data_IF_970938171170
#
_entry.id   IF_970938171170
#
_cell.length_a   1.000
_cell.length_b   1.000
_cell.length_c   1.000
_cell.angle_alpha   90.00
_cell.angle_beta   90.00
_cell.angle_gamma   90.00
#
_symmetry.space_group_name_H-M   'P 1'
#
loop_
_entity.id
_entity.type
_entity.pdbx_description
1 polymer ?
#
# COMPACT_ATOMS: atom_id res chain seq x y z
N UNK A 1 -50.36 -17.38 39.99
CA UNK A 1 -49.39 -17.15 39.46
C UNK A 1 -48.57 -17.60 38.12
N UNK A 2 -49.28 -18.99 37.63
CA UNK A 2 -49.08 -19.16 36.23
C UNK A 2 -49.18 -18.27 34.76
N UNK A 3 -50.46 -17.40 35.18
CA UNK A 3 -50.19 -16.39 33.64
C UNK A 3 -49.25 -15.20 33.70
N UNK A 4 -48.68 -14.64 34.83
CA UNK A 4 -47.51 -13.85 34.91
C UNK A 4 -46.09 -14.07 34.63
N UNK A 5 -45.38 -15.33 34.27
CA UNK A 5 -44.61 -16.15 34.32
C UNK A 5 -45.01 -16.67 32.66
N UNK A 6 -46.24 -16.45 32.26
CA UNK A 6 -46.19 -16.98 30.47
C UNK A 6 -46.13 -15.28 29.77
N UNK A 7 -46.55 -14.46 30.34
CA UNK A 7 -46.47 -13.56 30.20
C UNK A 7 -45.26 -13.11 29.90
N UNK A 8 -43.93 -13.29 30.82
CA UNK A 8 -42.47 -12.47 30.75
C UNK A 8 -41.86 -13.60 29.94
N UNK A 9 -42.30 -14.79 30.01
CA UNK A 9 -41.66 -15.65 28.62
C UNK A 9 -41.88 -15.06 27.26
N UNK A 10 -42.90 -15.13 26.95
CA UNK A 10 -43.82 -14.89 25.53
C UNK A 10 -43.19 -13.52 25.40
N UNK A 11 -42.93 -12.27 26.20
CA UNK A 11 -41.91 -10.89 26.21
C UNK A 11 -40.77 -11.10 25.61
N UNK A 12 -40.10 -11.80 26.62
CA UNK A 12 -38.54 -12.00 26.26
C UNK A 12 -38.54 -13.04 24.99
N UNK A 13 -38.70 -13.66 24.38
CA UNK A 13 -39.23 -14.54 23.24
C UNK A 13 -39.16 -13.09 21.95
N UNK A 14 -40.47 -12.73 22.32
CA UNK A 14 -40.61 -11.58 21.33
C UNK A 14 -39.24 -10.47 21.26
N UNK A 15 -38.80 -10.23 22.37
CA UNK A 15 -37.48 -9.34 22.26
C UNK A 15 -36.28 -9.78 21.81
N UNK A 16 -36.00 -10.86 21.91
CA UNK A 16 -35.02 -12.17 20.98
C UNK A 16 -35.63 -12.24 19.80
N UNK A 17 -36.92 -12.29 19.25
CA UNK A 17 -36.78 -11.89 17.60
C UNK A 17 -37.06 -10.45 17.13
N UNK A 18 -37.24 -9.80 18.20
CA UNK A 18 -36.61 -8.41 17.29
C UNK A 18 -35.20 -8.30 17.23
N UNK A 19 -34.56 -8.93 18.07
CA UNK A 19 -33.16 -8.18 18.21
C UNK A 19 -32.24 -9.48 17.28
N UNK A 20 -33.20 -10.35 16.37
CA UNK A 20 -32.43 -11.18 15.43
C UNK A 20 -32.38 -10.23 14.03
N UNK A 21 -33.20 -9.57 13.67
CA UNK A 21 -33.32 -8.27 12.92
C UNK A 21 -32.73 -7.11 12.63
N UNK A 22 -31.50 -6.89 13.57
CA UNK A 22 -30.37 -5.74 12.41
C UNK A 22 -30.62 -6.24 10.98
N UNK A 23 -31.31 -5.43 10.23
CA UNK A 23 -30.49 -5.76 8.69
C UNK A 23 -28.88 -5.36 8.67
N UNK A 24 -28.09 -5.53 8.58
CA UNK A 24 -26.83 -5.08 8.39
C UNK A 24 -26.95 -4.26 7.23
N UNK A 25 -27.32 -3.16 7.10
CA UNK A 25 -27.40 -2.40 5.73
C UNK A 25 -25.95 -2.49 5.41
N UNK A 26 -25.87 -2.79 4.32
CA UNK A 26 -24.43 -3.10 3.53
C UNK A 26 -23.80 -1.36 3.89
N UNK A 27 -22.60 -1.34 3.84
CA UNK A 27 -21.61 -0.02 3.73
C UNK A 27 -22.66 0.27 2.17
N UNK A 28 -22.71 1.57 2.01
CA UNK A 28 -23.12 2.30 0.58
C UNK A 28 -21.66 2.21 -0.25
N UNK A 29 -21.38 1.18 -1.78
CA UNK A 29 -20.61 0.88 -1.96
C UNK A 29 -20.20 1.90 -2.49
N UNK A 30 -18.48 1.91 -2.93
CA UNK A 30 -17.90 2.97 -2.95
C UNK A 30 -18.15 2.50 -4.23
N UNK A 31 -18.32 4.28 -4.86
CA UNK A 31 -18.99 4.64 -6.80
C UNK A 31 -17.59 5.65 -6.86
N UNK A 32 -17.53 5.70 -8.21
CA UNK A 32 -15.94 6.39 -8.91
C UNK A 32 -15.74 6.12 -9.62
N UNK A 33 -14.28 6.65 -9.88
CA UNK A 33 -13.20 6.41 -10.95
C UNK A 33 -11.95 6.48 -10.11
N UNK A 34 -11.00 6.06 -10.28
CA UNK A 34 -9.58 6.06 -9.88
C UNK A 34 -8.56 5.92 -11.37
N UNK A 35 -7.68 6.39 -11.32
CA UNK A 35 -7.00 6.63 -12.25
C UNK A 35 -5.28 6.25 -11.65
N UNK A 36 -4.98 5.08 -12.53
CA UNK A 36 -3.56 4.53 -12.10
C UNK A 36 -2.88 4.61 -12.76
N UNK A 37 -1.42 5.11 -12.93
CA UNK A 37 -0.13 5.65 -13.98
C UNK A 37 1.09 4.54 -13.22
N UNK A 38 1.64 3.70 -14.05
CA UNK A 38 2.84 3.61 -14.39
C UNK A 38 3.91 3.66 -14.87
N UNK A 39 4.61 4.95 -13.54
CA UNK A 39 6.01 5.12 -14.54
C UNK A 39 7.42 5.04 -13.62
N UNK A 40 8.55 6.38 -14.28
CA UNK A 40 9.50 6.26 -13.80
C UNK A 40 10.26 7.46 -13.24
N UNK A 41 10.87 7.20 -12.24
CA UNK A 41 11.95 8.40 -11.56
C UNK A 41 10.74 9.50 -11.26
N UNK A 42 9.30 9.39 -10.42
CA UNK A 42 8.50 10.21 -9.80
C UNK A 42 9.55 10.73 -8.77
N UNK A 43 10.38 9.72 -7.81
CA UNK A 43 10.49 10.22 -6.60
C UNK A 43 12.31 10.23 -6.27
N UNK A 44 12.55 11.25 -5.50
CA UNK A 44 13.57 11.26 -4.97
C UNK A 44 13.98 10.48 -3.81
N UNK A 45 15.26 10.35 -3.34
CA UNK A 45 15.19 9.52 -2.30
C UNK A 45 16.09 10.35 -1.30
N UNK A 46 15.63 10.67 -0.13
CA UNK A 46 16.23 11.45 0.72
C UNK A 46 16.06 10.67 2.23
N UNK A 47 17.00 11.15 3.03
CA UNK A 47 17.19 10.48 4.36
C UNK A 47 16.66 11.91 5.49
N UNK A 48 16.10 11.68 6.08
CA UNK A 48 15.74 12.85 7.02
C UNK A 48 15.19 11.95 8.76
N UNK A 49 15.91 12.95 10.16
CA UNK A 49 15.29 11.86 10.68
C UNK A 49 13.84 11.95 11.08
N UNK A 50 13.76 11.26 12.01
CA UNK A 50 11.90 11.01 12.19
C UNK A 50 11.43 11.80 13.71
N UNK A 51 10.55 11.56 13.89
CA UNK A 51 10.05 12.00 15.20
C UNK A 51 10.84 11.66 16.33
N UNK A 52 10.93 10.22 16.35
CA UNK A 52 12.12 9.74 17.42
C UNK A 52 13.51 10.10 17.31
N UNK A 53 14.08 10.66 16.24
CA UNK A 53 15.48 11.25 16.17
C UNK A 53 16.02 10.02 15.39
N UNK A 54 15.61 9.31 14.96
CA UNK A 54 15.86 7.79 14.44
C UNK A 54 16.18 8.46 13.01
N UNK A 55 17.03 8.50 12.31
CA UNK A 55 17.43 8.35 10.46
C UNK A 55 16.34 7.83 9.97
N UNK A 56 15.23 7.75 8.73
CA UNK A 56 14.50 7.35 8.25
C UNK A 56 14.90 7.48 6.63
N UNK A 57 14.57 6.56 6.35
CA UNK A 57 13.92 6.92 4.49
C UNK A 57 12.95 7.38 3.85
N UNK A 58 12.95 8.69 3.33
CA UNK A 58 11.78 9.27 2.51
C UNK A 58 11.56 9.29 1.51
N UNK A 59 11.20 8.40 0.66
CA UNK A 59 10.93 8.87 -1.12
C UNK A 59 10.11 10.06 -1.23
N UNK A 60 10.51 10.98 -1.65
CA UNK A 60 9.35 12.20 -1.96
C UNK A 60 9.06 12.17 -3.21
N UNK A 61 7.58 12.37 -3.35
CA UNK A 61 6.77 12.51 -4.86
C UNK A 61 6.89 14.09 -5.68
N UNK A 62 7.95 14.02 -6.67
CA UNK A 62 8.42 15.13 -7.32
C UNK A 62 7.35 15.35 -8.44
N UNK A 63 6.45 14.79 -9.09
CA UNK A 63 5.95 14.35 -10.30
C UNK A 63 6.88 14.76 -11.63
N UNK A 64 8.10 14.17 -11.46
CA UNK A 64 8.82 15.11 -12.53
C UNK A 64 9.44 13.35 -13.35
N UNK A 65 8.09 12.48 -13.24
CA UNK A 65 8.95 11.34 -13.63
C UNK A 65 8.84 11.24 -15.35
N UNK A 66 9.39 10.18 -15.86
CA UNK A 66 9.25 9.61 -17.37
C UNK A 66 8.68 8.55 -17.35
N UNK A 67 8.48 8.14 -18.83
CA UNK A 67 8.00 6.98 -19.91
C UNK A 67 9.04 5.94 -19.62
N UNK A 68 8.93 4.62 -19.44
CA UNK A 68 10.60 3.77 -20.29
C UNK A 68 9.58 2.76 -20.91
N UNK A 69 10.23 2.25 -22.13
CA UNK A 69 9.22 1.39 -23.24
C UNK A 69 9.11 0.08 -23.07
N UNK A 70 9.98 -0.70 -21.55
CA UNK A 70 9.60 -1.65 -21.58
C UNK A 70 8.42 -1.58 -20.20
N UNK A 71 7.54 -0.63 -19.76
CA UNK A 71 6.76 -0.40 -18.83
C UNK A 71 6.39 0.79 -18.99
N UNK A 72 4.83 0.99 -19.11
CA UNK A 72 4.27 2.24 -19.14
C UNK A 72 2.58 2.23 -19.18
N UNK A 73 2.10 2.11 -18.17
CA UNK A 73 0.93 2.68 -18.05
C UNK A 73 0.49 4.51 -17.76
N UNK A 74 -0.47 4.69 -18.56
CA UNK A 74 -0.39 6.06 -18.22
C UNK A 74 -2.12 6.54 -18.31
N UNK A 75 -2.52 7.07 -16.99
CA UNK A 75 -3.75 7.55 -16.45
C UNK A 75 -5.15 6.18 -17.22
N UNK A 76 -4.66 5.57 -16.50
CA UNK A 76 -5.65 4.63 -16.85
C UNK A 76 -6.86 4.02 -15.55
N UNK A 77 -7.45 4.74 -16.24
CA UNK A 77 -9.02 4.90 -15.63
C UNK A 77 -9.60 3.43 -15.31
N UNK A 78 -9.77 3.65 -13.76
CA UNK A 78 -10.88 2.43 -13.57
C UNK A 78 -11.92 3.01 -12.44
N UNK A 79 -12.70 2.11 -12.54
CA UNK A 79 -14.51 2.42 -11.95
C UNK A 79 -14.30 1.37 -10.76
N UNK A 80 -14.26 1.72 -9.25
CA UNK A 80 -13.91 1.59 -8.11
C UNK A 80 -15.03 0.12 -8.06
N UNK A 81 -16.08 0.01 -8.85
CA UNK A 81 -17.02 -0.93 -8.71
C UNK A 81 -16.40 -2.21 -9.66
N UNK A 82 -15.74 -1.60 -10.57
CA UNK A 82 -14.38 -2.86 -11.78
C UNK A 82 -13.88 -3.21 -10.86
N UNK A 83 -13.18 -2.65 -9.90
CA UNK A 83 -11.74 -2.98 -8.74
C UNK A 83 -12.57 -4.06 -7.88
N UNK A 84 -13.87 -3.91 -7.60
CA UNK A 84 -14.09 -4.62 -6.19
C UNK A 84 -14.55 -5.98 -6.67
N UNK A 85 -15.35 -5.94 -8.08
CA UNK A 85 -15.49 -7.09 -8.43
C UNK A 85 -14.19 -8.20 -8.76
N UNK A 86 -13.19 -7.45 -9.15
CA UNK A 86 -11.78 -8.37 -8.98
C UNK A 86 -11.78 -8.69 -7.28
N UNK A 87 -12.09 -7.94 -6.13
CA UNK A 87 -11.58 -8.28 -5.29
C UNK A 87 -12.93 -9.26 -4.38
N UNK A 88 -13.91 -9.77 -5.06
CA UNK A 88 -15.13 -10.04 -4.78
C UNK A 88 -14.84 -11.53 -5.71
N UNK A 89 -13.92 -11.68 -6.50
CA UNK A 89 -13.30 -12.68 -6.98
C UNK A 89 -12.29 -13.47 -6.47
N UNK A 90 -11.62 -12.57 -5.95
CA UNK A 90 -10.37 -13.33 -4.74
C UNK A 90 -9.19 -12.90 -5.53
N UNK A 91 -9.02 -11.41 -6.18
CA UNK A 91 -7.82 -10.55 -6.35
C UNK A 91 -6.76 -11.13 -5.02
N UNK A 92 -7.00 -10.54 -4.14
CA UNK A 92 -6.39 -10.44 -2.53
C UNK A 92 -5.47 -12.00 -2.15
N UNK A 93 -6.36 -12.86 -1.87
CA UNK A 93 -6.20 -14.40 -1.72
C UNK A 93 -5.16 -14.46 -3.13
N UNK A 94 -5.30 -14.35 -4.13
CA UNK A 94 -4.12 -14.57 -5.33
C UNK A 94 -3.23 -13.67 -5.12
N UNK A 95 -2.96 -13.06 -4.77
CA UNK A 95 -1.50 -12.25 -4.82
C UNK A 95 -0.75 -11.93 -3.75
N UNK A 96 -1.56 -12.02 -2.64
CA UNK A 96 -1.08 -10.99 -1.34
C UNK A 96 -1.50 -11.52 -0.02
N UNK A 97 -2.67 -11.96 -0.25
CA UNK A 97 -3.55 -11.69 1.38
C UNK A 97 -3.41 -13.32 1.96
N UNK A 98 -2.84 -13.93 3.32
CA UNK A 98 -2.41 -15.41 3.42
C UNK A 98 -3.92 -15.61 4.25
N UNK A 99 -4.75 -16.70 4.33
CA UNK A 99 -5.65 -17.49 4.55
C UNK A 99 -6.05 -17.18 5.35
N UNK A 100 -5.37 -16.77 6.35
CA UNK A 100 -5.24 -16.59 8.11
C UNK A 100 -5.44 -14.76 8.59
N UNK A 101 -5.37 -13.99 7.42
CA UNK A 101 -5.31 -12.65 7.31
C UNK A 101 -6.49 -12.00 6.96
N UNK A 102 -8.06 -11.32 8.18
CA UNK A 102 -8.88 -10.65 7.42
C UNK A 102 -8.68 -9.35 6.12
N UNK A 103 -9.43 -9.74 5.31
CA UNK A 103 -9.12 -8.81 4.18
C UNK A 103 -8.89 -7.00 5.02
N UNK A 104 -7.96 -6.62 4.18
CA UNK A 104 -8.01 -4.69 4.70
C UNK A 104 -9.36 -4.63 4.68
N UNK A 105 -9.56 -3.41 5.19
CA UNK A 105 -11.10 -2.53 5.12
C UNK A 105 -12.54 -3.81 4.82
N UNK A 106 -12.50 -5.02 5.82
CA UNK A 106 -13.45 -5.22 5.43
C UNK A 106 -14.10 -5.63 4.48
N UNK A 107 -12.85 -5.75 3.20
CA UNK A 107 -13.28 -6.61 2.23
C UNK A 107 -13.50 -5.67 1.24
N UNK A 108 -13.09 -4.40 1.04
CA UNK A 108 -13.25 -3.26 0.49
C UNK A 108 -12.06 -3.17 -0.71
N UNK A 109 -11.98 -2.48 -1.76
CA UNK A 109 -11.06 -2.63 -2.69
C UNK A 109 -10.10 -0.87 -2.18
N UNK A 110 -8.63 -1.29 -2.47
CA UNK A 110 -7.75 -0.01 -1.81
C UNK A 110 -7.03 -0.17 -2.81
N UNK A 111 -6.16 0.77 -2.63
CA UNK A 111 -5.25 1.57 -3.67
C UNK A 111 -3.83 0.12 -4.59
N UNK A 112 -3.97 -0.98 -3.55
CA UNK A 112 -2.95 -2.08 -4.26
C UNK A 112 -3.72 -2.81 -5.26
N UNK A 113 -5.42 -2.83 -4.87
CA UNK A 113 -5.76 -3.79 -5.99
C UNK A 113 -6.32 -2.81 -7.34
N UNK A 114 -6.33 -1.59 -6.82
CA UNK A 114 -6.18 -0.84 -8.30
C UNK A 114 -5.11 -1.21 -8.95
N UNK A 115 -3.78 -0.93 -8.60
CA UNK A 115 -2.63 -1.12 -8.86
C UNK A 115 -2.89 -2.51 -9.91
N UNK A 116 -2.87 -3.57 -9.15
CA UNK A 116 -3.25 -5.16 -9.70
C UNK A 116 -4.01 -5.33 -10.65
N UNK A 117 -5.23 -4.10 -10.97
CA UNK A 117 -5.89 -4.29 -11.64
C UNK A 117 -5.92 -3.77 -13.17
N UNK A 118 -5.07 -2.68 -12.71
CA UNK A 118 -4.34 -2.05 -13.77
C UNK A 118 -3.47 -2.70 -14.56
N UNK A 119 -2.52 -3.74 -13.99
CA UNK A 119 -1.73 -4.35 -14.60
C UNK A 119 -2.58 -5.55 -15.65
N UNK A 120 -3.09 -5.79 -15.05
CA UNK A 120 -4.10 -7.53 -15.46
C UNK A 120 -4.78 -7.03 -16.58
N UNK A 121 -5.54 -5.89 -16.58
CA UNK A 121 -6.04 -5.22 -17.50
C UNK A 121 -5.49 -4.90 -19.04
N UNK A 122 -3.81 -4.36 -18.76
CA UNK A 122 -2.97 -3.92 -19.86
C UNK A 122 -1.80 -5.62 -19.73
N UNK A 123 -2.76 -6.46 -19.81
CA UNK A 123 -1.83 -7.80 -19.93
C UNK A 123 -0.87 -8.56 -19.27
N UNK A 124 -0.62 -7.83 -18.30
CA UNK A 124 0.87 -8.08 -17.50
C UNK A 124 0.00 -8.66 -16.21
N UNK A 125 0.85 -9.74 -15.87
CA UNK A 125 -0.08 -10.41 -14.31
C UNK A 125 -0.13 -11.92 -14.72
N UNK A 126 -0.27 -12.58 -16.02
CA UNK A 126 -0.91 -13.37 -16.59
C UNK A 126 0.82 -14.68 -16.50
N UNK A 127 0.79 -15.30 -15.69
CA UNK A 127 2.09 -16.18 -15.71
C UNK A 127 3.42 -16.12 -14.29
N UNK A 128 2.77 -15.27 -13.33
CA UNK A 128 3.72 -14.75 -12.11
C UNK A 128 4.43 -13.76 -13.05
N UNK A 129 4.19 -12.96 -13.51
CA UNK A 129 4.97 -11.19 -13.31
C UNK A 129 4.55 -10.47 -12.66
N UNK A 130 3.64 -10.63 -11.47
CA UNK A 130 3.46 -9.67 -10.45
C UNK A 130 4.31 -10.64 -8.93
N UNK A 131 4.93 -9.97 -8.39
CA UNK A 131 5.81 -10.92 -7.14
C UNK A 131 5.51 -9.91 -6.10
N UNK A 132 3.93 -10.08 -5.79
CA UNK A 132 3.45 -9.62 -4.31
C UNK A 132 3.70 -10.37 -2.96
N UNK A 133 3.05 -9.89 -1.79
CA UNK A 133 3.01 -10.45 -0.66
C UNK A 133 2.95 -9.50 0.61
N UNK A 134 2.44 -9.96 1.85
CA UNK A 134 2.44 -9.68 2.68
C UNK A 134 3.40 -9.16 3.91
N UNK A 135 3.52 -8.26 4.72
CA UNK A 135 4.37 -8.33 5.56
C UNK A 135 3.30 -7.87 6.82
N UNK A 136 3.38 -9.11 7.90
CA UNK A 136 2.81 -9.21 8.90
C UNK A 136 3.54 -8.34 9.94
N UNK A 137 4.96 -8.26 10.04
CA UNK A 137 5.51 -7.92 11.14
C UNK A 137 5.93 -6.55 10.57
N UNK A 138 5.41 -5.36 9.79
CA UNK A 138 6.30 -3.84 9.61
C UNK A 138 7.30 -3.59 10.98
N UNK A 139 8.31 -2.85 10.35
CA UNK A 139 9.06 -1.98 11.00
C UNK A 139 8.48 -1.03 11.33
N UNK A 140 7.64 -0.36 10.82
CA UNK A 140 6.50 0.58 11.28
C UNK A 140 5.39 0.92 10.52
N UNK A 141 4.28 0.92 11.23
CA UNK A 141 3.00 0.84 10.68
C UNK A 141 1.88 0.00 10.90
N UNK A 142 1.12 -0.70 10.63
CA UNK A 142 0.72 -1.58 10.26
C UNK A 142 0.48 -2.84 9.19
N UNK A 143 0.45 -3.79 9.60
CA UNK A 143 0.36 -5.18 8.60
C UNK A 143 0.11 -4.62 7.39
N UNK A 144 0.62 -4.84 6.47
CA UNK A 144 -0.19 -4.89 5.16
C UNK A 144 0.86 -5.28 3.80
N UNK A 145 -0.22 -5.05 2.87
CA UNK A 145 0.68 -5.77 1.37
C UNK A 145 1.51 -5.07 0.47
N UNK A 146 2.44 -5.46 -0.52
CA UNK A 146 3.23 -5.07 -1.50
C UNK A 146 3.24 -6.03 -2.33
N UNK A 147 4.03 -4.93 -3.57
CA UNK A 147 4.48 -5.40 -4.59
C UNK A 147 5.65 -5.18 -4.67
N UNK A 148 6.62 -6.51 -4.77
CA UNK A 148 8.06 -6.29 -4.45
C UNK A 148 8.90 -6.34 -6.05
N UNK A 149 7.79 -6.77 -6.97
CA UNK A 149 8.57 -6.48 -8.18
C UNK A 149 7.30 -6.70 -9.46
N UNK A 150 7.52 -5.97 -10.65
CA UNK A 150 6.76 -6.93 -11.95
C UNK A 150 7.60 -7.25 -12.94
N UNK A 151 7.67 -8.38 -13.51
CA UNK A 151 8.74 -8.65 -14.06
C UNK A 151 8.43 -8.38 -15.68
N UNK A 152 8.90 -7.73 -16.71
CA UNK A 152 10.04 -8.07 -16.50
C UNK A 152 11.28 -6.95 -16.14
N UNK A 153 10.76 -6.60 -15.43
CA UNK A 153 11.37 -4.78 -14.43
C UNK A 153 12.84 -5.59 -13.59
N UNK A 154 13.64 -4.99 -14.07
CA UNK A 154 15.02 -4.82 -13.49
C UNK A 154 15.28 -4.03 -12.37
N UNK A 155 15.38 -4.07 -11.45
CA UNK A 155 15.75 -3.33 -10.14
C UNK A 155 16.97 -3.35 -9.49
N UNK A 156 17.53 -2.21 -9.23
CA UNK A 156 18.89 -2.51 -8.84
C UNK A 156 19.09 -2.28 -7.87
N UNK A 157 19.98 -3.10 -7.18
CA UNK A 157 20.33 -2.97 -5.50
C UNK A 157 22.15 -3.10 -5.46
N UNK A 158 22.52 -1.80 -4.24
CA UNK A 158 24.14 -1.14 -4.22
C UNK A 158 23.93 -0.85 -2.90
N UNK A 159 25.28 -0.72 -1.86
CA UNK A 159 26.04 -0.30 -1.47
C UNK A 159 26.50 1.18 -1.61
N UNK A 160 25.80 2.75 -1.78
CA UNK A 160 26.33 3.74 -1.71
C UNK A 160 27.70 4.05 -1.76
N UNK A 161 28.04 4.82 -2.09
CA UNK A 161 29.79 5.26 -1.25
C UNK A 161 29.78 6.53 -0.26
N UNK A 162 28.36 7.19 -0.59
CA UNK A 162 27.94 8.36 0.07
C UNK A 162 26.27 8.25 0.58
N UNK A 163 25.79 8.96 1.62
CA UNK A 163 24.52 9.82 2.17
C UNK A 163 24.47 10.99 2.27
N UNK A 164 23.39 11.57 1.56
CA UNK A 164 23.26 12.79 2.39
C UNK A 164 22.41 12.66 3.88
N UNK A 165 22.72 13.24 4.89
CA UNK A 165 21.31 13.18 5.72
C UNK A 165 21.27 14.92 5.83
N UNK A 166 19.75 15.36 5.65
CA UNK A 166 19.78 17.15 6.28
C UNK A 166 20.51 17.67 5.45
N UNK A 167 21.13 17.54 3.90
CA UNK A 167 21.92 17.73 3.11
C UNK A 167 23.49 18.02 3.67
N UNK A 168 24.02 17.31 4.44
CA UNK A 168 25.32 16.83 4.83
C UNK A 168 25.82 15.65 4.06
N UNK A 169 26.89 15.38 3.45
CA UNK A 169 27.11 14.08 2.99
C UNK A 169 27.99 13.37 3.76
N UNK A 170 27.79 11.78 4.66
CA UNK A 170 28.68 11.21 5.04
C UNK A 170 28.89 10.23 4.25
N UNK A 171 29.73 9.46 4.49
CA UNK A 171 31.06 8.20 3.97
C UNK A 171 30.30 7.04 4.03
N UNK A 172 30.13 6.20 3.15
CA UNK A 172 29.56 4.96 3.52
C UNK A 172 30.78 3.58 3.88
N UNK A 173 31.41 3.63 4.79
CA UNK A 173 32.44 2.08 4.97
C UNK A 173 31.88 1.06 5.35
N UNK A 174 32.00 0.17 4.21
CA UNK A 174 31.81 -1.24 4.26
C UNK A 174 30.12 -1.25 4.88
N UNK A 175 29.28 -0.38 4.02
CA UNK A 175 28.01 -0.50 4.27
C UNK A 175 27.20 0.39 5.48
N UNK A 176 27.85 0.69 6.25
CA UNK A 176 27.94 1.45 7.17
C UNK A 176 27.97 2.86 7.12
N UNK A 177 26.94 3.31 7.49
CA UNK A 177 27.12 5.56 7.91
C UNK A 177 27.37 5.52 9.16
N UNK A 178 27.83 6.49 9.75
CA UNK A 178 27.80 6.82 10.91
C UNK A 178 26.97 8.36 11.24
N UNK A 179 26.08 8.49 12.19
CA UNK A 179 25.41 9.75 12.05
C UNK A 179 25.28 10.56 13.63
N UNK A 180 25.70 11.63 14.10
CA UNK A 180 25.63 11.57 15.41
C UNK A 180 25.57 10.86 16.19
N UNK A 181 26.90 9.30 15.86
CA UNK A 181 27.49 8.51 16.63
C UNK A 181 26.71 7.19 16.60
N UNK A 182 25.76 7.25 15.91
CA UNK A 182 24.40 6.36 15.49
C UNK A 182 25.11 5.22 14.26
N UNK A 183 25.07 4.50 14.34
CA UNK A 183 25.72 3.62 12.93
C UNK A 183 24.26 3.16 12.58
N UNK A 184 24.11 3.07 10.98
CA UNK A 184 23.34 2.64 10.15
C UNK A 184 23.42 1.50 9.06
N UNK A 185 23.21 0.47 8.85
CA UNK A 185 23.25 -0.03 7.46
C UNK A 185 22.67 0.61 6.34
N UNK A 186 23.27 0.53 5.25
CA UNK A 186 23.16 1.26 3.86
C UNK A 186 22.79 0.48 2.58
N UNK A 187 21.49 0.67 2.20
CA UNK A 187 21.41 0.07 1.22
C UNK A 187 20.26 0.71 0.34
N UNK A 188 20.70 0.74 -1.25
CA UNK A 188 20.11 1.38 -2.02
C UNK A 188 20.07 1.26 -3.16
N UNK A 189 19.08 1.63 -3.87
CA UNK A 189 18.54 0.69 -5.60
C UNK A 189 17.59 1.54 -6.12
N UNK A 190 17.08 0.67 -7.02
CA UNK A 190 15.66 1.00 -7.50
C UNK A 190 14.89 0.36 -6.96
N UNK A 191 13.35 0.66 -6.78
CA UNK A 191 12.08 0.01 -6.60
C UNK A 191 11.17 0.71 -6.61
N UNK A 192 9.88 -0.08 -6.50
CA UNK A 192 8.36 0.26 -6.11
C UNK A 192 8.27 1.26 -5.54
N UNK A 193 7.38 2.53 -5.51
CA UNK A 193 6.76 3.70 -4.85
C UNK A 193 5.86 4.16 -5.13
N UNK A 194 5.07 4.75 -4.47
CA UNK A 194 3.85 4.92 -4.44
C UNK A 194 3.15 5.92 -4.22
N UNK A 195 2.77 6.83 -4.97
CA UNK A 195 2.00 8.13 -4.42
C UNK A 195 0.57 8.31 -4.86
N UNK A 196 -0.21 8.53 -4.06
CA UNK A 196 -1.83 8.80 -4.19
C UNK A 196 -2.26 9.89 -3.90
N UNK A 197 -3.19 10.32 -4.57
CA UNK A 197 -4.43 11.85 -4.04
C UNK A 197 -4.87 11.73 -2.53
N UNK A 198 -4.28 12.46 -2.00
CA UNK A 198 -4.68 12.82 -0.38
C UNK A 198 -4.66 13.85 0.32
N UNK A 199 -6.30 14.32 0.39
CA UNK A 199 -7.11 15.56 0.31
C UNK A 199 -6.51 16.65 -0.48
N UNK A 200 -6.92 16.29 -1.98
CA UNK A 200 -6.48 16.61 -3.31
C UNK A 200 -5.40 17.30 -3.45
N UNK A 201 -4.26 16.54 -3.46
CA UNK A 201 -2.81 16.29 -3.26
C UNK A 201 -2.20 15.09 -3.63
N UNK A 202 -1.83 14.82 -4.85
CA UNK A 202 -0.90 13.87 -5.02
C UNK A 202 0.53 13.60 -4.29
N UNK A 203 0.13 12.59 -3.35
CA UNK A 203 1.82 12.88 -2.72
C UNK A 203 2.03 11.02 -2.54
N UNK A 204 3.26 10.93 -2.24
CA UNK A 204 4.04 9.76 -1.39
C UNK A 204 2.81 8.89 0.09
N UNK A 205 2.65 7.97 -0.18
CA UNK A 205 2.17 7.15 1.21
C UNK A 205 3.21 6.88 1.82
N UNK A 206 2.81 6.70 3.38
CA UNK A 206 3.36 6.73 4.48
C UNK A 206 3.03 4.99 5.31
N UNK A 207 2.49 4.40 4.51
CA UNK A 207 1.64 3.00 4.72
C UNK A 207 2.03 2.13 3.56
N UNK A 208 0.97 0.79 3.91
CA UNK A 208 1.32 -0.10 2.75
C UNK A 208 -0.06 0.49 2.00
N UNK A 209 -0.08 0.62 0.79
CA UNK A 209 -1.38 1.11 -0.41
C UNK A 209 -2.53 -0.09 -0.10
N UNK A 210 -2.40 -1.14 0.63
CA UNK A 210 -3.21 -1.67 1.45
C UNK A 210 -4.69 -0.77 2.55
N UNK A 211 -3.42 0.24 2.80
CA UNK A 211 -4.10 0.82 4.14
C UNK A 211 -5.00 2.47 3.41
N UNK A 212 -5.43 2.26 2.27
CA UNK A 212 -5.87 3.24 1.77
C UNK A 212 -7.11 2.85 0.83
N UNK A 213 -8.52 2.96 1.18
CA UNK A 213 -9.90 2.81 0.49
C UNK A 213 -9.40 3.71 -0.73
N UNK A 214 -10.38 3.33 -1.95
CA UNK A 214 -10.69 4.18 -2.81
C UNK A 214 -11.66 5.09 -2.97
N UNK A 215 -11.43 5.95 -3.21
CA UNK A 215 -12.01 7.54 -3.80
C UNK A 215 -12.33 8.09 -4.65
N UNK A 216 -13.28 8.30 -5.34
CA UNK A 216 -13.48 9.22 -6.61
C UNK A 216 -12.65 10.25 -6.43
N UNK A 217 -11.94 10.32 -8.17
CA UNK A 217 -11.47 11.32 -8.42
C UNK A 217 -9.89 10.91 -7.91
N UNK A 218 -9.29 9.79 -7.53
CA UNK A 218 -7.82 9.04 -6.51
C UNK A 218 -7.04 9.10 -8.00
N UNK A 219 -5.82 10.17 -8.05
CA UNK A 219 -4.68 9.39 -8.80
C UNK A 219 -3.96 8.41 -7.76
N UNK A 220 -3.56 7.08 -8.39
CA UNK A 220 -2.53 6.37 -8.11
C UNK A 220 -1.26 6.63 -9.11
N UNK A 221 -0.14 6.62 -8.52
CA UNK A 221 1.49 6.88 -9.19
C UNK A 221 2.01 5.18 -8.36
N UNK A 222 1.58 4.55 -9.10
CA UNK A 222 3.27 3.69 -9.09
C UNK A 222 4.34 3.29 -9.52
N UNK A 223 5.64 3.74 -8.83
CA UNK A 223 6.45 4.10 -10.10
C UNK A 223 7.91 3.01 -9.47
N UNK A 224 8.91 3.08 -10.25
CA UNK A 224 9.91 2.98 -10.09
C UNK A 224 10.73 3.93 -10.00
N UNK A 225 11.70 3.94 -9.02
CA UNK A 225 12.43 5.34 -8.38
C UNK A 225 13.45 5.09 -7.49
N UNK A 226 14.79 5.64 -7.97
CA UNK A 226 15.73 5.29 -6.34
C UNK A 226 15.03 5.17 -4.96
N UNK A 227 16.02 4.75 -4.37
CA UNK A 227 15.22 4.70 -3.04
C UNK A 227 16.97 4.35 -2.38
N UNK A 228 16.98 4.70 -0.79
CA UNK A 228 18.01 4.69 -0.17
C UNK A 228 17.52 4.60 1.36
N UNK A 229 17.80 3.01 1.86
CA UNK A 229 17.17 2.71 3.53
C UNK A 229 18.47 2.67 3.82
N UNK A 230 18.20 3.17 5.47
CA UNK A 230 18.79 3.24 6.64
C UNK A 230 17.88 2.21 7.59
N UNK A 231 19.37 1.50 8.25
CA UNK A 231 18.65 0.70 9.41
C UNK A 231 19.61 0.76 10.48
N UNK A 232 19.05 1.21 11.55
CA UNK A 232 19.74 1.48 12.98
C UNK A 232 20.47 -0.02 13.16
N UNK A 233 21.82 0.10 13.36
CA UNK A 233 22.49 -0.86 14.18
C UNK A 233 22.27 -0.77 15.72
N UNK A 234 22.32 -1.34 16.36
CA UNK A 234 21.90 -1.25 18.01
C UNK A 234 23.55 -1.33 18.67
#
# INVERSE_FOLDING_TARGET
MKAKKRFLSLALVLVMVLSFSATAFAAPAQTGTVSVSITYGNFTSDTAPGEDGILKSTNVYTGNGFTNANFYIGDFDLDIEYVQEWVDAGLQDMFYLPYDVPSPHDGEANALDAILVAFLENGIGYDNEIAAGWDAYPVAGDPGAYISNVYPQELNYYTPEKVTVEGVEYDVVNGIVTVDGVNYAVYAGTGWNIAITQGGVLKEIDAYATSFTLEDDMEIVFDVSPYVLLWQLS
#
